data_IF_319322100057
#
_entry.id   IF_319322100057
#
_cell.length_a   1.000
_cell.length_b   1.000
_cell.length_c   1.000
_cell.angle_alpha   90.00
_cell.angle_beta   90.00
_cell.angle_gamma   90.00
#
_symmetry.space_group_name_H-M   'P 1'
#
loop_
_entity.id
_entity.type
_entity.pdbx_description
1 polymer ?
#
# COMPACT_ATOMS: atom_id res chain seq x y z
N UNK A 1 28.17 18.80 -14.89
CA UNK A 1 28.14 17.78 -16.07
C UNK A 1 27.51 16.73 -16.16
N UNK A 2 26.66 16.55 -17.41
CA UNK A 2 25.15 15.99 -17.13
C UNK A 2 25.77 14.35 -16.93
N UNK A 3 24.98 14.03 -15.89
CA UNK A 3 25.38 12.66 -14.99
C UNK A 3 23.74 11.79 -15.90
N UNK A 4 24.02 10.26 -15.87
CA UNK A 4 23.33 9.32 -16.73
C UNK A 4 23.09 8.31 -15.77
N UNK A 5 21.87 7.67 -15.42
CA UNK A 5 21.54 6.24 -15.40
C UNK A 5 20.85 5.45 -16.26
N UNK A 6 21.07 4.19 -16.15
CA UNK A 6 19.86 3.05 -17.17
C UNK A 6 18.85 2.38 -15.74
N UNK A 7 18.01 2.54 -16.53
CA UNK A 7 16.85 1.74 -15.55
C UNK A 7 15.80 1.02 -16.34
N UNK A 8 15.18 0.11 -15.87
CA UNK A 8 14.18 -1.08 -16.39
C UNK A 8 13.26 -0.55 -16.35
N UNK A 9 11.78 -0.98 -16.97
CA UNK A 9 10.78 -1.14 -17.06
C UNK A 9 10.01 -2.71 -17.42
N UNK A 10 9.29 -2.99 -16.63
CA UNK A 10 8.73 -4.64 -17.42
C UNK A 10 7.42 -4.81 -16.80
N UNK A 11 6.43 -5.01 -17.30
CA UNK A 11 4.87 -5.76 -17.01
C UNK A 11 4.14 -5.38 -18.04
N UNK A 12 2.74 -4.44 -17.81
CA UNK A 12 2.02 -4.14 -18.94
C UNK A 12 2.30 -2.32 -18.67
N UNK A 13 3.14 -1.77 -19.05
CA UNK A 13 3.93 -0.82 -18.30
C UNK A 13 3.47 0.37 -19.85
N UNK A 14 3.07 0.00 -20.65
CA UNK A 14 1.98 0.76 -21.45
C UNK A 14 0.48 1.33 -20.84
N UNK A 15 -0.20 -0.11 -20.85
CA UNK A 15 -1.58 -0.32 -20.30
C UNK A 15 -1.96 0.68 -19.37
N UNK A 16 -0.87 0.10 -18.28
CA UNK A 16 -1.08 0.45 -16.63
C UNK A 16 -0.71 2.27 -16.65
N UNK A 17 -0.62 2.93 -17.60
CA UNK A 17 0.05 4.00 -17.59
C UNK A 17 1.83 4.48 -16.63
N UNK A 18 2.48 3.02 -16.48
CA UNK A 18 3.45 3.24 -15.70
C UNK A 18 4.77 3.76 -16.43
N UNK A 19 4.55 3.68 -17.71
CA UNK A 19 5.79 4.61 -18.92
C UNK A 19 5.58 5.93 -18.94
N UNK A 20 4.50 6.49 -19.06
CA UNK A 20 3.52 7.45 -18.68
C UNK A 20 3.80 8.62 -17.26
N UNK A 21 3.81 7.59 -16.46
CA UNK A 21 4.28 8.23 -15.16
C UNK A 21 5.01 8.45 -15.07
N UNK A 22 6.65 7.81 -15.40
CA UNK A 22 7.64 7.63 -15.45
C UNK A 22 8.15 9.04 -16.03
N UNK A 23 8.02 8.95 -17.27
CA UNK A 23 8.11 10.03 -18.29
C UNK A 23 7.79 11.35 -17.36
N UNK A 24 6.50 11.79 -17.04
CA UNK A 24 5.92 12.98 -16.27
C UNK A 24 7.39 12.81 -15.09
N UNK A 25 7.38 12.22 -14.12
CA UNK A 25 8.67 12.40 -13.01
C UNK A 25 9.62 12.82 -13.79
N UNK A 26 10.29 11.85 -14.29
CA UNK A 26 11.47 12.64 -14.86
C UNK A 26 11.48 14.29 -15.73
N UNK A 27 10.67 14.43 -16.24
CA UNK A 27 10.10 15.66 -16.95
C UNK A 27 10.17 16.76 -15.72
N UNK A 28 9.17 16.48 -14.77
CA UNK A 28 8.86 17.59 -14.09
C UNK A 28 10.05 17.37 -13.14
N UNK A 29 10.72 16.97 -12.90
CA UNK A 29 11.97 17.15 -11.45
C UNK A 29 13.24 17.50 -12.76
N UNK A 30 13.13 17.50 -13.83
CA UNK A 30 13.63 18.65 -14.61
C UNK A 30 14.74 17.76 -15.57
N UNK A 31 14.60 16.70 -14.98
CA UNK A 31 15.86 15.47 -15.94
C UNK A 31 15.13 15.06 -17.80
N UNK A 32 16.12 14.73 -18.22
CA UNK A 32 15.65 13.77 -19.37
C UNK A 32 15.74 12.70 -19.71
N UNK A 33 15.19 11.98 -20.98
CA UNK A 33 15.72 10.50 -20.68
C UNK A 33 15.89 9.98 -22.39
N UNK A 34 16.37 9.29 -22.67
CA UNK A 34 16.52 8.48 -23.92
C UNK A 34 16.36 6.65 -23.58
N UNK A 35 15.29 6.41 -24.73
CA UNK A 35 14.45 5.22 -24.83
C UNK A 35 15.86 4.36 -25.65
N UNK A 36 16.51 3.55 -24.71
CA UNK A 36 17.54 2.84 -25.31
C UNK A 36 17.02 1.53 -26.01
N UNK A 37 15.82 1.10 -25.44
CA UNK A 37 15.20 -0.55 -26.08
C UNK A 37 13.92 -0.29 -25.67
N UNK A 38 12.68 -0.63 -26.80
CA UNK A 38 11.42 -0.77 -26.18
C UNK A 38 11.02 -2.22 -26.93
N UNK A 39 10.59 -3.03 -26.32
CA UNK A 39 9.82 -4.17 -26.86
C UNK A 39 8.33 -4.07 -26.37
N UNK A 40 7.37 -4.57 -27.41
CA UNK A 40 5.46 -4.24 -27.07
C UNK A 40 5.44 -5.33 -27.28
N UNK A 41 5.04 -6.02 -25.98
CA UNK A 41 3.65 -7.22 -25.42
C UNK A 41 2.94 -7.47 -26.67
N UNK A 42 3.02 -8.15 -27.22
CA UNK A 42 1.94 -8.22 -29.11
C UNK A 42 0.19 -8.61 -29.12
N UNK A 43 0.19 -8.76 -27.30
CA UNK A 43 -1.27 -9.36 -26.58
C UNK A 43 -1.63 -8.74 -25.72
N UNK A 44 -2.97 -8.30 -25.74
CA UNK A 44 -3.30 -7.76 -24.12
C UNK A 44 -2.83 -8.52 -23.06
N UNK A 45 -2.24 -9.74 -22.65
CA UNK A 45 -1.69 -10.39 -21.60
C UNK A 45 -0.44 -10.64 -21.90
N UNK A 46 0.26 -9.95 -22.91
CA UNK A 46 1.98 -10.16 -23.07
C UNK A 46 2.71 -9.13 -21.90
N UNK A 47 2.99 -9.32 -21.62
CA UNK A 47 4.23 -7.94 -21.04
C UNK A 47 4.66 -7.09 -22.16
N UNK A 48 4.93 -5.90 -21.23
CA UNK A 48 6.27 -5.17 -22.50
C UNK A 48 7.46 -4.74 -21.56
N UNK A 49 8.50 -3.97 -22.34
CA UNK A 49 9.69 -4.09 -21.77
C UNK A 49 10.54 -3.11 -22.33
N UNK A 50 10.49 -1.90 -21.43
CA UNK A 50 11.44 -0.58 -21.67
C UNK A 50 12.81 -0.21 -20.80
N UNK A 51 14.10 -0.05 -21.90
CA UNK A 51 15.01 0.39 -21.12
C UNK A 51 15.39 2.02 -21.53
N UNK A 52 15.31 3.02 -20.42
CA UNK A 52 15.61 3.79 -20.80
C UNK A 52 16.76 4.63 -19.51
N UNK A 53 17.73 5.13 -20.61
CA UNK A 53 18.92 6.06 -19.59
C UNK A 53 18.18 7.43 -19.25
N UNK A 54 18.62 7.58 -17.80
CA UNK A 54 17.67 9.13 -17.63
C UNK A 54 18.67 9.94 -17.41
N UNK A 55 19.15 11.54 -17.31
CA UNK A 55 19.97 12.00 -17.51
C UNK A 55 19.28 13.53 -16.49
N UNK A 56 20.57 14.24 -15.88
CA UNK A 56 19.88 15.28 -15.50
C UNK A 56 21.67 16.22 -15.17
N UNK A 57 21.32 17.14 -14.58
CA UNK A 57 22.47 18.18 -15.03
C UNK A 57 23.46 18.45 -13.77
N UNK A 58 23.17 17.21 -12.55
CA UNK A 58 23.97 17.00 -11.40
C UNK A 58 23.14 15.69 -10.77
N UNK A 59 24.41 14.79 -10.30
CA UNK A 59 24.12 13.88 -9.36
C UNK A 59 22.90 13.55 -8.36
N UNK A 60 22.48 14.84 -7.26
CA UNK A 60 21.49 14.68 -6.50
C UNK A 60 20.49 15.17 -7.31
N UNK A 61 20.35 15.61 -8.19
CA UNK A 61 18.82 15.78 -9.24
C UNK A 61 18.55 14.50 -9.99
N UNK A 62 20.25 13.90 -10.35
CA UNK A 62 19.70 12.32 -10.91
C UNK A 62 18.86 11.10 -9.84
N UNK A 63 20.04 11.47 -8.48
CA UNK A 63 19.49 10.73 -7.28
C UNK A 63 17.84 10.32 -7.14
N UNK A 64 17.35 11.74 -7.12
CA UNK A 64 16.06 11.98 -6.47
C UNK A 64 15.22 11.36 -7.88
N UNK A 65 15.40 11.72 -9.02
CA UNK A 65 14.76 11.47 -10.17
C UNK A 65 14.52 9.63 -10.22
N UNK A 66 15.73 8.92 -10.05
CA UNK A 66 16.08 7.61 -9.99
C UNK A 66 15.22 6.96 -8.73
N UNK A 67 15.40 7.39 -7.28
CA UNK A 67 14.80 7.12 -6.55
C UNK A 67 13.35 7.17 -6.43
N UNK A 68 12.39 8.51 -7.00
CA UNK A 68 10.79 8.33 -7.20
C UNK A 68 10.76 7.70 -8.72
N UNK A 69 11.28 7.73 -9.81
CA UNK A 69 11.09 6.14 -10.67
C UNK A 69 11.01 4.56 -10.06
N UNK A 70 11.99 4.37 -8.83
CA UNK A 70 11.98 3.05 -8.36
C UNK A 70 10.93 3.23 -7.39
N UNK A 71 9.92 3.97 -7.05
CA UNK A 71 8.82 3.77 -6.32
C UNK A 71 7.64 3.09 -7.36
N UNK A 72 8.04 3.86 -8.44
CA UNK A 72 6.91 3.50 -9.23
C UNK A 72 7.38 2.12 -10.82
N UNK A 73 8.25 1.35 -10.19
CA UNK A 73 8.56 0.26 -10.79
C UNK A 73 9.72 -0.14 -11.60
N UNK A 74 10.10 1.62 -12.08
CA UNK A 74 11.19 1.48 -12.84
C UNK A 74 12.94 1.04 -11.55
N UNK A 75 13.67 -0.17 -12.30
CA UNK A 75 14.73 -0.88 -11.58
C UNK A 75 16.12 -0.45 -12.40
N UNK A 76 16.90 0.21 -11.89
CA UNK A 76 18.19 -0.16 -12.15
C UNK A 76 18.44 -1.23 -13.34
N UNK A 77 19.12 -1.35 -14.25
CA UNK A 77 19.35 -1.86 -15.37
C UNK A 77 20.34 -2.82 -15.03
N UNK A 78 21.73 -2.29 -14.02
CA UNK A 78 22.83 -2.91 -13.44
C UNK A 78 22.81 -3.18 -11.84
N UNK A 79 21.63 -4.28 -11.71
CA UNK A 79 21.37 -4.57 -10.44
C UNK A 79 22.88 -4.83 -9.40
N UNK A 80 23.22 -3.80 -8.34
CA UNK A 80 24.06 -4.43 -7.48
C UNK A 80 23.51 -5.13 -6.61
N UNK A 81 24.19 -5.28 -5.83
CA UNK A 81 23.58 -6.01 -4.67
C UNK A 81 23.30 -5.14 -3.67
N UNK A 82 22.18 -5.33 -2.70
CA UNK A 82 21.90 -4.73 -1.53
C UNK A 82 23.01 -4.54 -0.97
N UNK A 83 23.23 -2.80 -0.43
CA UNK A 83 24.10 -2.63 0.70
C UNK A 83 23.21 -3.30 2.02
N UNK A 84 24.47 -3.78 2.97
CA UNK A 84 23.39 -3.87 4.30
C UNK A 84 24.84 -3.99 5.51
N UNK A 85 23.82 -2.95 6.59
CA UNK A 85 24.86 -2.38 7.14
C UNK A 85 24.08 -2.66 8.67
N UNK A 86 24.53 -3.25 9.92
CA UNK A 86 23.84 -3.80 11.10
C UNK A 86 23.52 -2.74 11.61
N UNK A 87 22.25 -3.06 12.28
CA UNK A 87 21.76 -2.41 13.43
C UNK A 87 22.61 -1.41 14.34
N UNK A 88 23.01 -0.13 14.74
CA UNK A 88 23.53 0.44 15.77
C UNK A 88 23.35 0.16 17.61
N UNK A 89 22.06 -0.22 17.57
CA UNK A 89 21.29 -0.63 18.57
C UNK A 89 19.74 -1.02 18.51
N UNK A 90 19.05 -1.42 19.54
CA UNK A 90 17.42 -1.99 19.59
C UNK A 90 16.82 -0.36 19.46
N UNK A 91 15.65 -0.83 18.68
CA UNK A 91 15.00 -0.08 17.55
C UNK A 91 15.59 1.06 17.38
N UNK A 92 17.28 1.36 16.61
CA UNK A 92 17.77 2.00 15.97
C UNK A 92 18.24 1.57 14.72
N UNK A 93 17.66 2.33 13.72
CA UNK A 93 18.21 1.83 11.69
C UNK A 93 19.33 2.57 11.31
N UNK A 94 20.30 2.06 10.43
CA UNK A 94 21.89 2.58 10.52
C UNK A 94 21.02 4.07 9.65
N UNK A 95 21.75 4.81 9.18
CA UNK A 95 22.09 6.35 8.68
C UNK A 95 21.57 5.95 7.13
N UNK A 96 20.57 6.23 6.12
CA UNK A 96 20.83 5.73 4.47
C UNK A 96 19.91 4.58 5.04
N UNK A 97 19.22 3.85 5.79
CA UNK A 97 18.40 2.78 5.69
C UNK A 97 17.19 2.77 4.59
N UNK A 98 17.07 1.61 3.46
CA UNK A 98 16.04 1.76 2.93
C UNK A 98 14.45 2.20 3.04
N UNK A 99 13.33 2.98 3.11
CA UNK A 99 12.19 3.15 4.11
C UNK A 99 11.60 2.42 3.39
N UNK A 100 10.87 1.17 3.20
CA UNK A 100 9.89 0.82 2.34
C UNK A 100 8.62 1.22 1.86
N UNK A 101 8.25 1.55 0.91
CA UNK A 101 6.43 1.00 0.50
C UNK A 101 6.00 0.39 0.88
N UNK A 102 4.48 0.71 0.36
CA UNK A 102 3.81 -0.68 0.68
C UNK A 102 3.33 -1.95 -0.23
N UNK A 103 4.27 -1.51 -1.25
CA UNK A 103 4.30 -2.15 -2.91
C UNK A 103 4.81 -3.81 -2.51
N UNK A 104 4.93 -4.63 -3.17
CA UNK A 104 6.12 -5.78 -3.05
C UNK A 104 7.17 -5.02 -3.71
N UNK A 105 8.12 -6.03 -2.78
CA UNK A 105 9.27 -5.88 -2.90
C UNK A 105 10.14 -6.85 -3.22
N UNK A 106 11.43 -6.83 -3.77
CA UNK A 106 13.09 -7.96 -3.99
C UNK A 106 13.51 -7.42 -3.04
N UNK A 107 14.42 -7.63 -2.96
CA UNK A 107 16.11 -7.35 -2.48
C UNK A 107 17.05 -8.47 -3.19
N UNK A 108 18.17 -8.02 -3.16
CA UNK A 108 19.65 -8.55 -4.13
C UNK A 108 20.26 -9.27 -3.07
N UNK A 109 20.56 -9.49 -2.86
CA UNK A 109 21.69 -10.20 -1.78
C UNK A 109 22.58 -11.84 -2.78
N UNK A 110 23.73 -11.86 -2.79
CA UNK A 110 25.03 -12.44 -2.90
C UNK A 110 24.37 -12.74 -4.76
N UNK A 111 23.61 -11.46 -5.68
CA UNK A 111 23.96 -11.97 -6.78
C UNK A 111 21.82 -12.66 -7.27
N UNK A 112 21.56 -12.83 -6.18
CA UNK A 112 19.98 -13.71 -5.75
C UNK A 112 18.94 -12.61 -5.81
N UNK A 113 17.76 -12.16 -6.26
CA UNK A 113 17.03 -11.50 -5.90
C UNK A 113 16.07 -12.42 -4.97
N UNK A 114 16.01 -12.23 -3.59
CA UNK A 114 15.29 -12.23 -2.54
C UNK A 114 14.06 -11.55 -2.16
N UNK A 115 12.89 -12.37 -2.11
CA UNK A 115 11.63 -11.86 -1.97
C UNK A 115 11.41 -10.96 -0.33
N UNK A 116 10.93 -9.96 -0.38
CA UNK A 116 10.88 -9.38 1.02
C UNK A 116 9.29 -10.01 1.48
N UNK A 117 9.46 -10.06 2.31
CA UNK A 117 8.49 -10.96 3.38
C UNK A 117 7.03 -9.81 4.45
N UNK A 118 6.06 -9.73 4.41
CA UNK A 118 5.23 -9.21 5.61
C UNK A 118 5.20 -7.31 4.92
N UNK A 119 5.34 -6.88 3.66
CA UNK A 119 5.45 -5.48 3.19
C UNK A 119 4.70 -4.82 3.66
N UNK A 120 5.11 -3.65 4.62
CA UNK A 120 4.62 -2.55 4.83
C UNK A 120 5.32 -1.54 4.80
N UNK A 121 3.99 -0.21 4.46
CA UNK A 121 5.42 1.24 4.63
C UNK A 121 6.10 1.57 5.67
N UNK A 122 6.62 2.82 5.33
CA UNK A 122 7.38 3.18 6.59
C UNK A 122 8.54 2.23 7.50
N UNK A 123 8.90 1.09 7.03
CA UNK A 123 9.62 -0.32 7.54
C UNK A 123 10.79 -0.22 6.95
N UNK A 124 11.93 -0.84 7.89
CA UNK A 124 13.25 -1.13 7.36
C UNK A 124 12.90 -2.36 6.70
N UNK A 125 13.68 -2.95 5.90
CA UNK A 125 14.24 -4.48 5.32
C UNK A 125 15.55 -5.20 6.05
N UNK A 126 15.19 -6.07 6.89
CA UNK A 126 16.08 -6.83 7.43
C UNK A 126 16.52 -7.97 6.96
N UNK A 127 17.85 -8.26 6.88
CA UNK A 127 18.18 -9.57 5.54
C UNK A 127 18.73 -10.45 6.26
N UNK A 128 18.31 -11.89 6.77
CA UNK A 128 19.06 -13.19 7.52
C UNK A 128 19.67 -13.89 6.18
N UNK A 129 21.15 -13.82 6.97
CA UNK A 129 22.06 -14.84 6.11
C UNK A 129 22.86 -15.85 6.51
N UNK A 130 21.62 -16.15 7.83
CA UNK A 130 22.17 -17.63 8.35
C UNK A 130 21.17 -18.46 7.83
N UNK A 131 21.67 -19.11 6.31
CA UNK A 131 21.24 -20.34 5.95
C UNK A 131 20.98 -19.45 4.29
N UNK A 132 19.87 -19.93 4.39
CA UNK A 132 19.30 -19.78 2.91
C UNK A 132 18.92 -18.11 2.88
N UNK A 133 19.58 -16.99 2.08
CA UNK A 133 18.95 -15.86 2.40
C UNK A 133 17.17 -15.24 2.64
N UNK A 134 16.66 -14.85 3.56
CA UNK A 134 15.70 -14.62 3.41
C UNK A 134 15.54 -12.74 4.09
N UNK A 135 14.71 -12.34 3.34
CA UNK A 135 14.29 -10.68 3.95
C UNK A 135 13.22 -10.77 4.27
N UNK A 136 12.73 -9.86 5.24
CA UNK A 136 11.36 -9.20 6.08
C UNK A 136 11.60 -7.96 6.21
N UNK A 137 10.31 -6.89 6.01
CA UNK A 137 10.15 -5.66 6.54
C UNK A 137 10.01 -5.82 8.41
N UNK A 138 10.69 -4.94 8.79
CA UNK A 138 10.48 -4.77 10.00
C UNK A 138 10.08 -3.27 10.88
N UNK A 139 9.50 -3.25 11.28
CA UNK A 139 8.97 -1.94 11.89
C UNK A 139 10.28 -1.29 12.83
N UNK A 140 10.25 0.09 12.67
CA UNK A 140 12.11 0.74 13.52
C UNK A 140 11.48 0.08 15.00
N UNK A 141 11.01 0.22 15.53
CA UNK A 141 10.54 -0.41 17.21
C UNK A 141 10.68 -1.23 17.35
N UNK A 142 10.96 -2.75 16.11
CA UNK A 142 11.04 -4.08 16.69
C UNK A 142 12.38 -4.43 16.18
N UNK A 143 13.17 -3.80 15.45
CA UNK A 143 15.01 -3.87 15.24
C UNK A 143 15.68 -4.44 16.06
N UNK A 144 16.01 -5.24 16.24
CA UNK A 144 17.29 -5.66 17.09
C UNK A 144 19.03 -5.18 16.57
N UNK A 145 19.27 -4.96 17.64
CA UNK A 145 21.00 -4.55 17.46
C UNK A 145 21.89 -5.64 16.97
N UNK A 146 22.49 -5.48 15.86
CA UNK A 146 22.78 -6.31 15.09
C UNK A 146 22.05 -6.81 13.41
N UNK A 147 20.88 -6.14 13.32
CA UNK A 147 20.04 -6.94 12.16
C UNK A 147 20.72 -6.26 11.09
N UNK A 148 21.00 -7.03 9.90
CA UNK A 148 21.23 -6.56 9.14
C UNK A 148 20.70 -5.71 8.13
N UNK A 149 20.43 -4.53 7.66
CA UNK A 149 19.53 -3.53 7.15
C UNK A 149 20.03 -2.91 5.98
N UNK A 150 18.78 -3.25 4.58
CA UNK A 150 19.03 -2.84 3.84
C UNK A 150 18.97 -0.95 3.09
N UNK A 151 20.64 -0.77 3.53
CA UNK A 151 20.70 0.51 3.11
C UNK A 151 20.83 1.03 1.73
N UNK A 152 20.88 2.36 1.62
CA UNK A 152 20.56 3.29 -0.04
C UNK A 152 19.84 2.40 -1.08
N UNK A 153 20.05 2.27 -2.68
CA UNK A 153 18.63 2.51 -2.98
C UNK A 153 18.95 1.27 -3.95
N UNK A 154 20.46 0.81 -4.35
CA UNK A 154 21.10 -0.48 -5.26
C UNK A 154 20.06 -1.47 -4.33
N UNK A 155 20.25 -2.57 -5.16
CA UNK A 155 19.86 -3.99 -4.88
C UNK A 155 18.42 -4.31 -4.12
N UNK A 156 17.56 -3.50 -5.15
CA UNK A 156 15.95 -2.85 -4.71
C UNK A 156 15.35 -2.91 -5.47
N UNK A 157 14.02 -3.65 -6.17
CA UNK A 157 12.97 -3.98 -6.79
C UNK A 157 11.75 -3.96 -6.23
N UNK A 158 11.25 -2.53 -6.78
CA UNK A 158 9.68 -2.50 -6.48
C UNK A 158 8.79 -2.87 -7.38
N UNK A 159 7.72 -3.44 -7.01
CA UNK A 159 6.58 -4.58 -7.62
C UNK A 159 5.31 -3.56 -7.85
N UNK A 160 5.10 -2.30 -8.35
CA UNK A 160 3.38 -1.88 -8.01
C UNK A 160 2.61 -2.59 -8.31
N UNK A 161 1.50 -2.70 -7.91
CA UNK A 161 0.15 -3.46 -8.60
C UNK A 161 -0.27 -3.02 -9.90
N UNK A 162 -0.45 -3.62 -10.77
CA UNK A 162 -0.84 -3.17 -11.88
C UNK A 162 -2.18 -2.58 -12.18
N UNK A 163 -2.42 -1.45 -12.42
CA UNK A 163 -3.44 -0.10 -12.15
C UNK A 163 -5.02 -1.31 -12.92
N UNK A 164 -5.72 -0.61 -12.73
CA UNK A 164 -6.85 -1.39 -13.24
C UNK A 164 -7.55 -1.10 -14.51
N UNK A 165 -7.41 -2.50 -15.06
CA UNK A 165 -7.20 -2.21 -17.38
C UNK A 165 -9.02 -1.98 -17.35
N UNK A 166 -9.31 -0.87 -17.46
CA UNK A 166 -10.81 -0.45 -18.25
C UNK A 166 -11.66 0.29 -17.59
N UNK A 167 -12.46 1.21 -18.97
CA UNK A 167 -13.37 2.31 -18.85
C UNK A 167 -12.73 3.53 -17.81
N UNK A 168 -12.44 4.45 -18.03
CA UNK A 168 -11.62 6.00 -18.44
C UNK A 168 -11.51 6.09 -19.66
N UNK A 169 -12.08 6.74 -20.42
CA UNK A 169 -12.25 7.27 -22.09
C UNK A 169 -11.70 8.73 -21.04
N UNK A 170 -11.05 9.12 -22.63
CA UNK A 170 -10.38 10.19 -22.47
C UNK A 170 -10.83 11.44 -22.16
N UNK A 171 -12.04 11.40 -21.95
CA UNK A 171 -12.96 12.67 -21.57
C UNK A 171 -14.29 11.68 -20.58
N UNK A 172 -14.60 12.24 -19.34
CA UNK A 172 -15.72 11.86 -18.54
C UNK A 172 -15.70 12.80 -17.73
N UNK A 173 -17.02 13.52 -17.20
CA UNK A 173 -18.18 13.79 -16.53
C UNK A 173 -17.52 12.80 -15.13
N UNK A 174 -17.18 13.16 -13.74
CA UNK A 174 -17.32 12.84 -12.32
C UNK A 174 -16.19 11.43 -13.03
N UNK A 175 -15.06 11.51 -13.21
CA UNK A 175 -14.05 10.86 -13.14
C UNK A 175 -13.25 11.26 -11.65
N UNK A 176 -12.87 9.81 -11.05
CA UNK A 176 -11.82 10.14 -10.19
C UNK A 176 -12.27 10.82 -8.32
N UNK A 177 -12.09 10.23 -7.56
CA UNK A 177 -12.22 10.85 -6.13
C UNK A 177 -13.05 10.60 -5.41
N UNK A 178 -13.11 10.68 -4.07
CA UNK A 178 -14.82 11.11 -3.37
C UNK A 178 -15.97 11.96 -3.58
N UNK A 179 -16.85 11.73 -3.95
CA UNK A 179 -18.33 12.56 -4.45
C UNK A 179 -19.41 11.97 -3.90
N UNK A 180 -19.70 12.81 -2.99
CA UNK A 180 -21.34 12.77 -2.24
C UNK A 180 -22.59 12.38 -3.52
N UNK A 181 -22.07 12.91 -4.75
CA UNK A 181 -23.05 12.73 -5.58
C UNK A 181 -22.96 11.61 -6.75
N UNK A 182 -22.02 10.62 -6.12
CA UNK A 182 -22.22 9.28 -7.02
C UNK A 182 -23.10 7.99 -6.19
N UNK A 183 -23.88 7.43 -6.78
CA UNK A 183 -24.40 6.65 -6.53
C UNK A 183 -24.15 5.66 -5.31
N UNK A 184 -25.33 4.92 -4.48
CA UNK A 184 -24.20 4.56 -3.39
C UNK A 184 -24.81 3.07 -3.43
N UNK A 185 -26.02 2.92 -4.51
CA UNK A 185 -26.33 1.14 -4.79
C UNK A 185 -25.56 0.63 -5.50
N UNK A 186 -25.09 1.26 -6.64
CA UNK A 186 -23.93 0.18 -7.54
C UNK A 186 -22.74 -0.09 -7.15
N UNK A 187 -22.57 1.13 -5.52
CA UNK A 187 -20.99 0.87 -4.97
C UNK A 187 -21.06 0.01 -4.25
N UNK A 188 -22.54 -0.04 -3.45
CA UNK A 188 -22.71 -1.10 -2.68
C UNK A 188 -22.72 -2.68 -3.06
N UNK A 189 -23.15 -2.76 -4.25
CA UNK A 189 -23.54 -3.58 -4.72
C UNK A 189 -22.25 -4.58 -5.28
N UNK A 190 -21.41 -3.78 -5.81
CA UNK A 190 -19.93 -3.64 -6.33
C UNK A 190 -19.52 -4.21 -4.51
N UNK A 191 -19.08 -3.84 -3.48
CA UNK A 191 -18.53 -4.16 -2.48
C UNK A 191 -18.95 -5.55 -2.04
N UNK A 192 -20.54 -5.68 -1.94
CA UNK A 192 -21.46 -6.82 -1.98
C UNK A 192 -20.65 -8.15 -2.83
N UNK A 193 -20.75 -7.79 -3.69
CA UNK A 193 -20.26 -8.59 -5.16
C UNK A 193 -18.46 -8.92 -5.06
N UNK A 194 -17.77 -8.11 -4.26
CA UNK A 194 -16.26 -8.21 -3.90
C UNK A 194 -16.15 -9.12 -2.38
N UNK A 195 -16.82 -8.86 -1.48
CA UNK A 195 -17.02 -9.68 -0.14
C UNK A 195 -17.40 -10.70 -0.54
N UNK A 196 -18.70 -11.23 -1.01
CA UNK A 196 -19.27 -12.57 -1.36
C UNK A 196 -18.11 -13.51 -2.86
N UNK A 197 -17.40 -12.52 -3.14
CA UNK A 197 -16.01 -13.17 -3.92
C UNK A 197 -14.82 -13.67 -3.12
N UNK A 198 -14.46 -12.93 -2.47
CA UNK A 198 -13.46 -13.02 -1.41
C UNK A 198 -13.66 -14.29 -0.68
N UNK A 199 -15.31 -14.72 0.03
CA UNK A 199 -15.44 -16.04 0.60
C UNK A 199 -15.59 -16.86 -0.30
N UNK A 200 -15.73 -16.76 -1.37
CA UNK A 200 -15.96 -18.22 -3.04
C UNK A 200 -14.40 -18.48 -2.96
N UNK A 201 -13.62 -17.71 -2.59
CA UNK A 201 -12.03 -17.86 -3.27
C UNK A 201 -11.83 -18.24 -1.66
N UNK A 202 -12.18 -18.57 -0.57
CA UNK A 202 -12.05 -18.82 1.16
C UNK A 202 -10.91 -17.80 1.64
N UNK A 203 -11.22 -16.42 0.70
CA UNK A 203 -10.54 -15.39 1.56
C UNK A 203 -11.22 -14.64 2.71
N UNK A 204 -10.29 -13.86 3.61
CA UNK A 204 -10.72 -13.39 4.62
C UNK A 204 -10.65 -12.00 4.62
N UNK A 205 -12.19 -11.40 5.42
CA UNK A 205 -13.08 -10.07 5.07
C UNK A 205 -12.53 -9.76 6.68
N UNK A 206 -11.47 -8.49 6.67
CA UNK A 206 -11.23 -7.73 7.98
C UNK A 206 -12.28 -6.51 7.86
N UNK A 207 -13.39 -6.17 8.83
CA UNK A 207 -13.72 -5.32 8.79
C UNK A 207 -13.22 -3.48 10.02
N UNK A 208 -12.99 -2.89 9.29
CA UNK A 208 -12.40 -2.03 10.52
C UNK A 208 -13.10 -0.95 10.83
N UNK A 209 -13.84 -0.90 11.99
CA UNK A 209 -14.79 0.16 12.33
C UNK A 209 -14.65 1.03 13.51
N UNK A 210 -15.04 2.06 13.62
CA UNK A 210 -15.10 3.02 14.46
C UNK A 210 -17.32 3.20 14.90
N UNK A 211 -16.59 4.03 16.63
CA UNK A 211 -18.10 3.98 17.25
C UNK A 211 -19.12 5.10 15.94
N UNK A 212 -18.90 5.57 15.48
CA UNK A 212 -20.19 6.30 14.29
C UNK A 212 -20.50 4.67 13.86
N UNK A 213 -20.16 3.80 13.21
CA UNK A 213 -21.26 2.54 13.10
C UNK A 213 -22.25 2.09 14.12
N UNK A 214 -22.32 2.32 15.08
CA UNK A 214 -23.07 2.06 16.17
C UNK A 214 -23.87 3.44 15.98
N UNK A 215 -23.58 4.87 16.27
CA UNK A 215 -24.37 5.97 16.43
C UNK A 215 -25.16 6.70 15.35
N UNK A 216 -24.43 5.79 14.03
CA UNK A 216 -25.37 5.79 12.57
C UNK A 216 -27.10 5.01 12.67
N UNK A 217 -26.56 3.87 13.65
CA UNK A 217 -27.90 3.10 13.57
C UNK A 217 -27.55 1.65 12.91
N UNK A 218 -26.03 1.49 12.32
CA UNK A 218 -25.83 0.76 11.33
C UNK A 218 -25.38 -0.75 12.31
N UNK A 219 -25.67 -0.99 13.51
CA UNK A 219 -25.26 -2.44 14.50
C UNK A 219 -26.16 -3.21 14.27
N UNK A 220 -27.39 -3.53 13.30
CA UNK A 220 -27.93 -4.30 13.61
C UNK A 220 -27.34 -5.33 11.87
N UNK A 221 -27.47 -4.08 11.16
CA UNK A 221 -27.14 -4.98 9.59
C UNK A 221 -25.75 -5.56 9.35
N UNK A 222 -24.97 -4.54 10.54
CA UNK A 222 -23.02 -4.82 10.85
C UNK A 222 -23.40 -6.25 11.70
N UNK A 223 -23.76 -6.35 12.53
CA UNK A 223 -23.87 -7.45 13.22
C UNK A 223 -24.43 -8.77 12.36
N UNK A 224 -25.52 -8.90 11.53
CA UNK A 224 -26.02 -9.39 10.47
C UNK A 224 -25.00 -9.70 9.61
N UNK A 225 -23.88 -8.85 8.87
CA UNK A 225 -23.19 -9.35 8.39
C UNK A 225 -21.92 -10.18 9.03
N UNK A 226 -21.51 -10.33 10.46
CA UNK A 226 -20.40 -10.85 11.04
C UNK A 226 -21.24 -12.65 11.06
N UNK A 227 -22.15 -12.32 11.41
CA UNK A 227 -23.38 -13.53 12.15
C UNK A 227 -23.19 -14.84 10.71
N UNK A 228 -23.31 -13.72 9.69
CA UNK A 228 -23.74 -14.88 8.54
C UNK A 228 -22.19 -15.09 7.41
N UNK A 229 -20.85 -14.77 8.21
CA UNK A 229 -20.08 -14.93 7.79
C UNK A 229 -19.45 -14.43 6.22
N UNK A 230 -19.86 -12.85 6.62
CA UNK A 230 -18.92 -11.81 5.32
C UNK A 230 -18.11 -11.32 6.15
N UNK A 231 -17.46 -10.75 7.26
CA UNK A 231 -16.70 -10.61 8.04
C UNK A 231 -16.16 -11.63 9.14
N UNK A 232 -14.90 -12.00 8.54
CA UNK A 232 -14.06 -12.78 9.57
C UNK A 232 -13.31 -12.20 10.42
N UNK A 233 -12.83 -10.93 10.67
CA UNK A 233 -12.44 -10.28 11.50
C UNK A 233 -12.69 -9.02 12.27
N UNK A 234 -12.47 -8.74 13.29
CA UNK A 234 -12.65 -6.93 13.84
C UNK A 234 -11.64 -6.21 14.50
N UNK A 235 -10.92 -4.93 13.55
CA UNK A 235 -10.08 -4.26 13.96
C UNK A 235 -11.01 -3.07 14.30
N UNK A 236 -11.19 -3.05 15.94
CA UNK A 236 -11.92 -2.36 16.62
C UNK A 236 -11.06 -1.16 17.69
N UNK A 237 -11.53 0.06 17.68
CA UNK A 237 -10.97 0.52 19.24
C UNK A 237 -12.12 0.54 20.50
N UNK A 238 -11.37 1.24 21.40
CA UNK A 238 -12.70 1.09 22.85
C UNK A 238 -13.75 1.62 22.73
N UNK A 239 -14.04 2.45 22.17
CA UNK A 239 -15.11 3.23 21.85
C UNK A 239 -16.31 2.26 20.79
N UNK A 240 -15.78 1.76 19.84
CA UNK A 240 -16.29 1.17 18.63
C UNK A 240 -17.27 -0.42 20.35
N UNK A 241 -16.55 -0.61 20.93
CA UNK A 241 -17.05 -1.91 21.89
C UNK A 241 -17.95 -1.37 22.86
N UNK A 242 -17.40 -0.19 23.71
CA UNK A 242 -18.01 0.21 24.46
C UNK A 242 -19.95 0.39 24.16
N UNK A 243 -19.62 1.41 23.10
CA UNK A 243 -21.07 1.87 22.16
C UNK A 243 -21.59 0.85 22.00
N UNK A 244 -21.57 0.23 21.36
CA UNK A 244 -22.09 -1.08 21.03
C UNK A 244 -22.66 -2.12 22.47
N UNK A 245 -21.75 -2.23 23.15
CA UNK A 245 -22.19 -2.79 24.61
C UNK A 245 -23.44 -2.20 24.99
N UNK A 246 -23.25 -0.65 25.70
CA UNK A 246 -23.91 0.27 25.96
C UNK A 246 -25.48 0.21 25.19
N UNK A 247 -25.11 0.33 23.84
CA UNK A 247 -26.30 0.00 23.51
C UNK A 247 -27.22 -1.12 23.05
N UNK A 248 -26.89 -2.51 24.14
CA UNK A 248 -27.44 -3.41 24.16
C UNK A 248 -28.05 -4.02 25.53
N UNK A 249 -27.57 -2.94 26.29
CA UNK A 249 -27.80 -2.84 27.91
C UNK A 249 -28.40 -1.69 27.93
N UNK A 250 -28.53 -0.63 27.44
CA UNK A 250 -29.46 0.75 28.29
C UNK A 250 -30.16 1.14 27.12
N UNK A 251 -30.05 0.62 25.27
CA UNK A 251 -30.90 1.07 24.36
C UNK A 251 -29.89 2.71 24.10
N UNK A 252 -29.14 2.95 24.38
CA UNK A 252 -28.67 4.56 24.44
C UNK A 252 -26.86 3.76 23.89
N UNK A 253 -26.47 5.30 22.69
CA UNK A 253 -24.86 5.54 22.27
C UNK A 253 -24.61 6.76 23.12
N UNK A 254 -23.14 6.67 23.87
CA UNK A 254 -23.34 8.23 24.43
C UNK A 254 -24.40 8.57 24.98
N UNK A 255 -25.66 8.44 25.65
CA UNK A 255 -26.64 8.42 26.26
C UNK A 255 -27.76 9.08 25.56
N UNK A 256 -27.38 9.04 24.36
CA UNK A 256 -28.47 9.26 23.25
C UNK A 256 -29.42 7.79 23.23
N UNK A 257 -30.57 8.02 23.36
CA UNK A 257 -31.84 7.15 22.77
C UNK A 257 -31.24 6.96 20.82
N UNK A 258 -31.05 5.13 20.75
CA UNK A 258 -30.70 4.88 19.41
C UNK A 258 -32.18 4.52 18.34
N UNK A 259 -33.32 4.86 19.46
CA UNK A 259 -34.55 4.67 18.58
C UNK A 259 -35.23 6.49 18.54
N UNK A 260 -34.99 6.50 19.62
CA UNK A 260 -35.97 7.96 19.66
C UNK A 260 -35.34 9.37 19.57
N UNK A 261 -34.18 9.15 19.28
CA UNK A 261 -33.04 10.41 19.26
C UNK A 261 -32.96 11.18 20.48
N UNK A 262 -33.74 10.98 21.54
CA UNK A 262 -33.76 11.55 22.72
C UNK A 262 -32.99 11.37 23.35
N UNK A 263 -32.63 11.90 24.59
CA UNK A 263 -31.67 12.59 25.46
C UNK A 263 -32.06 12.20 27.12
N UNK A 264 -32.07 10.56 27.70
CA UNK A 264 -32.53 10.07 28.69
C UNK A 264 -31.83 10.82 30.04
N UNK A 265 -32.09 10.92 30.74
CA UNK A 265 -31.47 11.86 32.31
C UNK A 265 -30.31 10.89 32.73
N UNK A 266 -29.51 11.60 32.77
CA UNK A 266 -28.00 11.27 32.82
C UNK A 266 -27.33 9.86 32.21
N UNK A 267 -27.75 9.67 31.02
CA UNK A 267 -27.32 9.01 29.66
C UNK A 267 -26.03 8.66 29.37
N UNK A 268 -25.20 9.88 30.04
CA UNK A 268 -23.90 10.28 29.88
C UNK A 268 -23.04 9.53 31.05
N UNK A 269 -23.69 8.74 31.63
CA UNK A 269 -23.14 7.75 32.51
C UNK A 269 -23.12 6.23 31.97
N UNK A 270 -24.47 6.29 31.06
CA UNK A 270 -24.61 4.67 30.60
C UNK A 270 -23.14 3.97 29.93
N UNK A 271 -22.63 4.68 28.83
CA UNK A 271 -21.00 4.73 28.59
C UNK A 271 -20.02 3.85 29.68
N UNK A 272 -20.05 4.59 31.02
CA UNK A 272 -19.35 4.11 32.20
C UNK A 272 -19.56 2.92 32.78
N UNK A 273 -20.74 2.50 32.91
CA UNK A 273 -21.34 1.37 33.37
C UNK A 273 -21.53 0.11 33.56
#
# INVERSE_FOLDING_TARGET
MTVARTVELEGHIIDSGMMETCFGIIMDMGGSFEVEEFAIGRHKTETSYARLQVEADDEATLQSIVHELHQNGANPADPMDATLEPAPADSVVPPGFYSTTNHPTDVRYDGEWVPVGDIEMDCAVVVETDGEPTARTEVLSAVEAGDLIVTGDAGIRVKPPDRPRGQEGAFGFMQGGISSERPSESTISKIAEAIAETNREDGEVLAVCGPALIHSGAREAFARLVREGYVDMLSIGNGFAVHDLERDLYGTSLGMDTESLDHPRKGHKHHIY
#
